data_IF_004837018037
#
_entry.id   IF_004837018037
#
_cell.length_a   1.000
_cell.length_b   1.000
_cell.length_c   1.000
_cell.angle_alpha   90.00
_cell.angle_beta   90.00
_cell.angle_gamma   90.00
#
_symmetry.space_group_name_H-M   'P 1'
#
loop_
_entity.id
_entity.type
_entity.pdbx_description
1 polymer ?
#
# COMPACT_ATOMS: atom_id res chain seq x y z
N UNK A 1 2.07 6.41 -9.06
CA UNK A 1 2.86 7.62 -9.14
C UNK A 1 1.69 9.10 -9.28
N UNK A 2 1.72 9.96 -8.48
CA UNK A 2 1.13 10.91 -8.75
C UNK A 2 1.28 12.22 -8.85
N UNK A 3 1.25 12.90 -10.09
CA UNK A 3 2.13 14.19 -10.74
C UNK A 3 2.36 15.57 -9.54
N UNK A 4 3.32 15.94 -9.31
CA UNK A 4 3.55 16.90 -9.13
C UNK A 4 2.36 18.30 -8.39
N UNK A 5 1.68 18.20 -9.75
CA UNK A 5 -0.11 18.90 -9.68
C UNK A 5 -1.13 17.96 -9.00
N UNK A 6 -0.96 17.16 -9.01
CA UNK A 6 -2.29 16.21 -8.07
C UNK A 6 -1.78 16.44 -6.53
N UNK A 7 -0.21 16.31 -6.58
CA UNK A 7 0.16 16.45 -5.03
C UNK A 7 -0.10 18.12 -4.51
N UNK A 8 -0.12 18.75 -5.32
CA UNK A 8 -0.63 19.85 -4.70
C UNK A 8 -1.61 20.38 -5.09
N UNK A 9 -2.49 19.87 -5.33
CA UNK A 9 -4.34 19.59 -5.12
C UNK A 9 -4.28 19.34 -4.17
N UNK A 10 -4.44 17.68 -3.78
CA UNK A 10 -4.51 16.96 -2.34
C UNK A 10 -3.99 18.03 -1.05
N UNK A 11 -2.28 18.59 -1.06
CA UNK A 11 -1.72 19.39 0.04
C UNK A 11 -3.09 20.76 -0.41
N UNK A 12 -3.56 21.02 -1.07
CA UNK A 12 -4.67 22.49 -1.46
C UNK A 12 -6.17 22.17 -0.79
N UNK A 13 -6.19 20.99 -0.94
CA UNK A 13 -7.75 20.22 -0.55
C UNK A 13 -7.67 20.47 0.83
N UNK A 14 -6.28 19.75 1.46
CA UNK A 14 -6.68 19.43 2.95
C UNK A 14 -6.44 21.07 3.81
N UNK A 15 -5.63 21.65 3.37
CA UNK A 15 -5.70 23.34 3.93
C UNK A 15 -6.76 23.72 4.12
N UNK A 16 -7.56 23.76 2.75
CA UNK A 16 -8.98 24.19 2.68
C UNK A 16 -9.74 23.24 4.01
N UNK A 17 -9.80 22.07 3.97
CA UNK A 17 -10.55 21.25 4.48
C UNK A 17 -9.83 21.52 6.62
N UNK A 18 -9.04 22.85 6.84
CA UNK A 18 -8.91 23.18 7.85
C UNK A 18 -7.20 22.47 8.65
N UNK A 19 -6.51 21.11 7.83
CA UNK A 19 -5.65 21.29 7.77
C UNK A 19 -3.94 21.64 7.73
N UNK A 20 -3.80 21.95 9.30
CA UNK A 20 -2.43 22.79 9.35
C UNK A 20 -0.94 22.30 8.70
N UNK A 21 -0.89 21.48 8.79
CA UNK A 21 0.20 20.51 8.35
C UNK A 21 0.09 19.68 7.55
N UNK A 22 0.63 18.94 6.52
CA UNK A 22 0.41 18.18 5.76
C UNK A 22 1.43 17.51 5.45
N UNK A 23 1.41 16.18 5.10
CA UNK A 23 2.62 15.21 4.86
C UNK A 23 1.92 14.02 3.78
N UNK A 24 2.53 14.11 2.55
CA UNK A 24 2.59 12.99 1.36
C UNK A 24 3.44 12.08 1.75
N UNK A 25 3.26 10.89 1.98
CA UNK A 25 4.00 9.65 1.67
C UNK A 25 3.31 8.62 0.58
N UNK A 26 3.90 7.51 0.28
CA UNK A 26 4.10 6.86 -0.48
C UNK A 26 3.10 5.12 0.42
N UNK A 27 2.06 5.12 -0.18
CA UNK A 27 1.06 4.11 0.36
C UNK A 27 1.61 2.63 0.42
N UNK A 28 2.74 2.10 -0.01
CA UNK A 28 3.37 0.93 0.46
C UNK A 28 3.90 0.84 1.36
N UNK A 29 4.83 2.36 1.36
CA UNK A 29 5.90 2.50 2.61
C UNK A 29 4.74 3.06 3.78
N UNK A 30 3.47 3.51 3.73
CA UNK A 30 2.59 3.43 5.11
C UNK A 30 1.96 1.60 5.17
N UNK A 31 1.70 1.04 4.40
CA UNK A 31 0.90 -0.10 4.46
C UNK A 31 2.15 -0.77 4.94
N UNK A 32 3.35 -0.41 4.87
CA UNK A 32 4.94 -1.36 5.63
C UNK A 32 4.72 -1.32 7.03
N UNK A 33 5.19 0.17 7.32
CA UNK A 33 4.93 0.56 8.83
C UNK A 33 3.83 0.13 9.57
N UNK A 34 2.47 0.05 8.60
CA UNK A 34 1.17 -0.45 9.58
C UNK A 34 1.07 -1.74 9.61
N UNK A 35 2.12 -2.36 8.57
CA UNK A 35 2.07 -4.13 9.29
C UNK A 35 3.06 -4.46 10.16
N UNK A 36 3.89 -3.37 10.59
CA UNK A 36 4.90 -3.40 11.74
C UNK A 36 6.78 -3.84 10.93
N UNK A 37 6.89 -4.06 9.60
CA UNK A 37 7.74 -4.13 9.60
C UNK A 37 9.12 -2.63 9.79
N UNK A 38 10.10 -2.98 10.08
CA UNK A 38 10.91 -1.99 10.21
C UNK A 38 11.77 -1.84 9.01
N UNK A 39 10.70 -0.81 8.44
CA UNK A 39 11.20 -0.04 6.74
C UNK A 39 13.16 0.39 7.40
N UNK A 40 13.08 1.01 8.87
CA UNK A 40 13.67 2.05 8.72
C UNK A 40 15.29 1.39 9.08
N UNK A 41 15.63 -0.01 9.42
CA UNK A 41 16.33 -0.51 9.17
C UNK A 41 17.76 -0.75 7.55
N UNK A 42 18.77 -0.63 7.53
CA UNK A 42 19.58 -0.94 6.65
C UNK A 42 18.66 -2.72 5.86
N UNK A 43 17.54 -3.46 6.41
CA UNK A 43 17.24 -4.57 5.26
C UNK A 43 16.33 -4.38 4.71
N UNK A 44 16.24 -4.85 3.79
CA UNK A 44 14.98 -5.39 2.40
C UNK A 44 13.50 -5.93 3.45
N UNK A 45 12.82 -5.19 2.71
CA UNK A 45 11.18 -4.97 3.17
C UNK A 45 10.48 -5.11 1.72
N UNK A 46 9.81 -5.90 2.27
CA UNK A 46 8.46 -6.21 0.33
C UNK A 46 7.18 -5.87 1.35
N UNK A 47 6.53 -5.20 0.42
CA UNK A 47 5.11 -5.31 1.02
C UNK A 47 4.03 -5.00 -0.39
N UNK A 48 3.53 -5.98 -1.01
CA UNK A 48 2.48 -6.27 -1.79
C UNK A 48 0.89 -5.69 -1.17
N UNK A 49 0.08 -4.24 -1.37
CA UNK A 49 -0.66 -3.56 -1.41
C UNK A 49 -1.75 -4.08 -2.32
N UNK A 50 -3.02 -5.11 -1.82
CA UNK A 50 -3.82 -4.95 -3.24
C UNK A 50 -4.99 -4.47 -2.49
N UNK A 51 -5.21 -3.31 -2.87
CA UNK A 51 -6.56 -2.41 -2.50
C UNK A 51 -7.46 -2.47 -3.11
N UNK A 52 -8.62 -1.02 -3.77
CA UNK A 52 -9.63 -1.33 -4.19
C UNK A 52 -9.20 -1.38 -5.41
N UNK A 53 -8.71 -0.09 -5.85
CA UNK A 53 -8.27 0.47 -7.17
C UNK A 53 -6.90 0.03 -7.69
N UNK A 54 -5.84 0.00 -7.09
CA UNK A 54 -4.57 -0.34 -7.34
C UNK A 54 -4.22 -1.62 -6.70
N UNK A 55 -2.63 -2.23 -7.08
CA UNK A 55 -2.00 -2.89 -6.47
C UNK A 55 -0.70 -2.24 -6.74
N UNK A 56 0.01 -1.68 -5.35
CA UNK A 56 1.03 -1.30 -4.89
C UNK A 56 2.22 -2.27 -4.19
N UNK A 57 2.86 -2.51 -4.70
CA UNK A 57 4.18 -3.37 -5.10
C UNK A 57 5.89 -2.41 -4.17
N UNK A 58 6.59 -2.83 -3.62
CA UNK A 58 7.12 -2.36 -2.73
C UNK A 58 8.63 -2.93 -2.32
N UNK A 59 9.87 -2.87 -2.82
CA UNK A 59 10.60 -3.08 -1.65
C UNK A 59 11.41 -1.59 -0.83
N UNK A 60 11.25 -1.84 0.47
CA UNK A 60 11.81 -0.86 1.43
C UNK A 60 12.65 -0.99 2.14
N UNK A 61 13.71 0.40 2.26
CA UNK A 61 15.04 -0.19 3.42
C UNK A 61 15.35 1.50 3.72
N UNK A 62 15.90 1.74 4.71
CA UNK A 62 16.41 2.87 5.32
C UNK A 62 15.42 4.37 4.99
N UNK A 63 14.50 3.82 5.25
CA UNK A 63 13.12 4.80 5.43
C UNK A 63 12.68 5.14 3.88
N UNK A 64 13.10 4.20 2.75
CA UNK A 64 13.15 4.75 2.08
C UNK A 64 12.56 3.78 0.40
N UNK A 65 11.80 4.02 -0.28
CA UNK A 65 11.65 3.03 -1.44
C UNK A 65 12.85 2.62 -2.45
N UNK A 66 12.73 1.23 -2.59
CA UNK A 66 13.88 1.18 -3.37
C UNK A 66 14.23 0.73 -4.71
N UNK A 67 12.20 0.18 -4.61
CA UNK A 67 12.04 -0.31 -6.05
C UNK A 67 10.32 -0.23 -5.89
N UNK A 68 9.96 0.16 -6.77
CA UNK A 68 8.33 0.12 -6.41
C UNK A 68 7.46 -0.02 -7.94
N UNK A 69 6.15 -0.57 -8.11
CA UNK A 69 5.40 -1.16 -9.13
C UNK A 69 3.92 -0.77 -8.43
N UNK A 70 3.05 0.45 -9.55
CA UNK A 70 2.23 0.55 -9.01
C UNK A 70 0.94 0.48 -10.17
N UNK A 71 0.01 -0.65 -10.42
CA UNK A 71 -0.70 -1.49 -11.01
C UNK A 71 -2.20 -1.21 -11.13
N UNK A 72 -2.70 -0.47 -11.86
CA UNK A 72 -4.14 -0.18 -11.89
C UNK A 72 -5.21 -1.61 -12.15
N UNK A 73 -4.74 -2.69 -11.23
CA UNK A 73 -5.77 -3.87 -11.38
C UNK A 73 -5.56 -4.45 -10.24
N UNK A 74 -6.91 -4.64 -9.21
CA UNK A 74 -6.91 -4.78 -7.97
C UNK A 74 -9.03 -5.27 -7.71
N UNK A 75 -8.88 -4.88 -6.23
CA UNK A 75 -10.79 -5.62 -5.83
C UNK A 75 -11.18 -4.96 -7.20
N UNK A 76 -11.52 -3.41 -7.28
CA UNK A 76 -12.84 -3.10 -8.50
C UNK A 76 -12.69 -3.87 -9.58
N UNK A 77 -11.35 -3.51 -10.11
CA UNK A 77 -11.25 -4.99 -10.95
C UNK A 77 -12.27 -6.34 -11.35
N UNK A 78 -11.45 -6.84 -10.24
CA UNK A 78 -12.31 -8.54 -9.78
C UNK A 78 -13.45 -8.44 -9.65
N UNK A 79 -14.34 -7.05 -8.95
CA UNK A 79 -15.66 -7.50 -8.64
C UNK A 79 -15.95 -7.31 -10.86
N UNK A 80 -15.84 -6.26 -11.34
CA UNK A 80 -16.18 -6.35 -12.73
C UNK A 80 -16.21 -7.12 -13.54
N UNK A 81 -15.18 -7.91 -13.43
CA UNK A 81 -14.84 -9.22 -14.13
C UNK A 81 -15.70 -10.53 -13.84
N UNK A 82 -16.16 -10.38 -12.30
CA UNK A 82 -17.07 -11.90 -11.61
C UNK A 82 -18.45 -10.92 -12.41
N UNK A 83 -19.13 -9.77 -12.58
CA UNK A 83 -19.79 -9.58 -12.84
C UNK A 83 -20.36 -9.94 -14.46
N UNK A 84 -19.02 -9.48 -15.55
CA UNK A 84 -19.42 -9.84 -16.80
C UNK A 84 -18.99 -11.11 -16.75
N UNK A 85 -19.03 -12.27 -16.26
CA UNK A 85 -18.49 -13.74 -16.01
C UNK A 85 -20.39 -14.26 -16.10
N UNK A 86 -20.62 -13.82 -14.43
CA UNK A 86 -22.00 -13.98 -14.63
C UNK A 86 -22.76 -13.38 -15.25
N UNK A 87 -22.67 -12.14 -16.49
CA UNK A 87 -23.44 -11.94 -17.61
C UNK A 87 -23.48 -12.65 -18.42
N UNK A 88 -22.42 -13.26 -19.32
CA UNK A 88 -22.10 -13.81 -20.18
C UNK A 88 -22.47 -15.50 -19.84
N UNK A 89 -21.85 -16.11 -18.86
CA UNK A 89 -22.72 -17.42 -18.84
C UNK A 89 -23.96 -17.65 -17.97
N UNK A 90 -24.53 -16.90 -16.94
CA UNK A 90 -25.48 -17.13 -16.64
C UNK A 90 -27.33 -16.19 -17.12
N UNK A 91 -26.56 -15.34 -18.38
CA UNK A 91 -27.25 -14.58 -18.75
C UNK A 91 -28.18 -13.62 -17.67
N UNK A 92 -27.23 -13.54 -16.50
CA UNK A 92 -27.65 -12.69 -15.18
C UNK A 92 -27.20 -11.54 -15.20
N UNK A 93 -27.63 -10.53 -15.31
CA UNK A 93 -27.00 -8.90 -14.64
C UNK A 93 -26.99 -9.48 -13.32
N UNK A 94 -26.02 -8.71 -12.22
CA UNK A 94 -26.06 -8.40 -10.96
C UNK A 94 -25.38 -7.01 -10.69
N UNK A 95 -25.60 -6.20 -9.63
CA UNK A 95 -24.82 -5.06 -9.18
C UNK A 95 -23.80 -5.46 -8.40
N UNK A 96 -22.74 -3.89 -8.22
CA UNK A 96 -21.68 -4.22 -8.13
C UNK A 96 -21.19 -4.60 -6.51
N UNK A 97 -22.27 -4.44 -5.37
CA UNK A 97 -22.04 -5.07 -4.28
C UNK A 97 -22.59 -6.33 -4.06
N UNK A 98 -22.99 -6.72 -5.28
CA UNK A 98 -23.44 -8.44 -5.16
C UNK A 98 -22.04 -9.37 -5.91
N UNK A 99 -21.48 -8.49 -6.88
CA UNK A 99 -20.20 -9.18 -7.37
C UNK A 99 -18.78 -8.80 -6.40
N UNK A 100 -18.70 -7.88 -5.62
CA UNK A 100 -18.31 -8.18 -4.52
C UNK A 100 -18.11 -8.61 -3.58
N UNK A 101 -19.79 -9.03 -3.33
CA UNK A 101 -19.93 -10.19 -1.99
C UNK A 101 -19.72 -11.67 -2.18
N UNK A 102 -19.86 -11.87 -4.00
CA UNK A 102 -19.15 -13.15 -4.18
C UNK A 102 -17.83 -13.22 -4.48
N UNK A 103 -17.16 -12.34 -4.77
CA UNK A 103 -15.53 -11.66 -4.55
C UNK A 103 -15.15 -12.41 -2.66
N UNK A 104 -15.91 -11.38 -2.29
CA UNK A 104 -15.71 -12.24 -1.08
C UNK A 104 -16.22 -13.14 -0.21
N UNK A 105 -17.01 -14.24 -0.47
CA UNK A 105 -17.16 -15.41 -0.41
C UNK A 105 -16.50 -16.45 -1.08
N UNK A 106 -16.27 -16.20 -2.45
CA UNK A 106 -16.10 -17.35 -3.40
C UNK A 106 -15.01 -16.86 -3.68
N UNK A 107 -14.35 -16.20 -3.83
CA UNK A 107 -12.78 -15.64 -4.53
C UNK A 107 -11.78 -16.30 -3.75
N UNK A 108 -10.75 -17.17 -4.68
CA UNK A 108 -9.78 -17.92 -4.66
C UNK A 108 -8.66 -17.75 -5.79
N UNK A 109 -7.64 -17.45 -4.94
CA UNK A 109 -6.13 -17.24 -6.22
C UNK A 109 -5.42 -18.80 -6.21
N UNK A 110 -6.46 -20.02 -5.91
CA UNK A 110 -5.97 -21.65 -6.19
C UNK A 110 -7.36 -22.34 -6.31
N UNK A 111 -6.95 -23.44 -7.11
CA UNK A 111 -8.19 -23.91 -7.47
C UNK A 111 -8.62 -25.15 -5.89
N UNK A 112 -9.54 -25.16 -5.42
CA UNK A 112 -9.91 -25.87 -4.09
C UNK A 112 -10.70 -27.17 -4.74
N UNK A 113 -10.36 -28.46 -3.70
CA UNK A 113 -10.91 -29.71 -4.06
C UNK A 113 -12.53 -29.81 -3.72
N UNK A 114 -12.65 -28.86 -2.07
CA UNK A 114 -14.36 -28.52 -1.77
C UNK A 114 -14.41 -27.28 -2.23
N UNK A 115 -15.26 -27.41 -3.16
CA UNK A 115 -15.75 -26.07 -3.28
C UNK A 115 -16.86 -25.57 -2.51
N UNK A 116 -17.08 -25.04 -2.37
CA UNK A 116 -18.30 -23.69 -1.73
C UNK A 116 -18.86 -23.32 -2.72
N UNK A 117 -20.42 -22.82 -2.22
CA UNK A 117 -21.59 -22.75 -3.45
C UNK A 117 -22.21 -20.80 -2.96
N UNK A 118 -22.96 -20.62 -3.81
CA UNK A 118 -23.54 -19.14 -3.58
C UNK A 118 -24.55 -19.14 -4.14
N UNK A 119 -25.79 -18.86 -3.24
CA UNK A 119 -26.72 -18.36 -4.14
C UNK A 119 -26.63 -16.72 -4.68
N UNK A 120 -26.94 -16.73 -6.15
CA UNK A 120 -26.60 -15.12 -6.64
C UNK A 120 -27.99 -14.61 -6.77
N UNK A 121 -28.52 -14.10 -6.52
CA UNK A 121 -29.81 -13.42 -7.12
C UNK A 121 -29.45 -11.91 -7.80
N UNK A 122 -30.15 -11.98 -9.53
CA UNK A 122 -29.98 -10.52 -10.12
C UNK A 122 -31.25 -10.37 -11.38
N UNK A 123 -31.31 -9.92 -12.28
CA UNK A 123 -32.01 -9.97 -13.19
C UNK A 123 -31.73 -10.37 -14.94
N UNK A 124 -32.56 -11.72 -14.98
CA UNK A 124 -32.50 -12.25 -16.21
C UNK A 124 -32.62 -11.33 -17.52
N UNK A 125 -31.55 -11.45 -18.58
CA UNK A 125 -30.96 -10.62 -19.48
C UNK A 125 -32.37 -10.61 -20.65
N UNK A 126 -32.85 -11.89 -20.87
CA UNK A 126 -33.66 -12.41 -22.01
C UNK A 126 -35.22 -11.72 -21.55
N UNK A 127 -35.46 -12.14 -20.17
CA UNK A 127 -36.72 -12.13 -20.15
C UNK A 127 -37.31 -10.59 -18.70
N UNK A 128 -36.14 -10.07 -18.47
CA UNK A 128 -35.64 -8.97 -17.64
C UNK A 128 -36.42 -9.13 -16.03
N UNK A 129 -37.00 -10.46 -15.82
CA UNK A 129 -37.65 -10.85 -14.89
C UNK A 129 -36.95 -11.27 -13.62
N UNK A 130 -36.98 -11.37 -12.34
CA UNK A 130 -35.91 -11.87 -11.27
C UNK A 130 -35.56 -13.13 -11.71
N UNK A 131 -34.40 -13.80 -11.27
CA UNK A 131 -33.54 -14.72 -11.63
C UNK A 131 -32.56 -15.38 -10.28
N UNK A 132 -32.77 -16.66 -10.20
CA UNK A 132 -31.56 -17.23 -9.52
C UNK A 132 -30.54 -18.08 -10.00
N UNK A 133 -29.05 -18.09 -9.51
CA UNK A 133 -28.52 -19.33 -9.73
C UNK A 133 -27.61 -19.38 -8.84
N UNK A 134 -26.83 -20.80 -9.41
CA UNK A 134 -25.82 -20.89 -8.07
C UNK A 134 -24.71 -20.85 -8.81
N UNK A 135 -23.44 -20.03 -8.36
CA UNK A 135 -22.19 -19.97 -8.18
C UNK A 135 -21.30 -20.78 -7.69
N UNK A 136 -19.92 -21.31 -8.12
CA UNK A 136 -19.22 -22.11 -7.04
C UNK A 136 -17.52 -21.39 -7.01
N UNK A 137 -17.05 -21.88 -6.40
CA UNK A 137 -15.92 -20.89 -5.86
C UNK A 137 -15.07 -20.99 -6.77
N UNK A 138 -14.74 -22.48 -8.12
CA UNK A 138 -13.49 -23.10 -8.95
C UNK A 138 -13.92 -22.25 -10.27
N UNK A 139 -15.21 -21.78 -9.96
CA UNK A 139 -15.66 -21.00 -11.29
C UNK A 139 -15.46 -19.39 -11.05
N UNK A 140 -15.12 -18.89 -10.28
CA UNK A 140 -14.67 -17.18 -9.72
C UNK A 140 -13.13 -17.68 -9.37
N UNK A 141 -12.15 -18.11 -9.16
CA UNK A 141 -10.72 -18.75 -9.35
C UNK A 141 -10.84 -18.64 -10.78
N UNK A 142 -11.37 -19.45 -12.19
CA UNK A 142 -11.38 -19.39 -12.79
C UNK A 142 -11.61 -17.29 -13.97
N UNK A 143 -11.96 -17.23 -13.15
CA UNK A 143 -12.69 -15.89 -13.38
C UNK A 143 -11.57 -15.20 -13.11
N UNK A 144 -11.19 -15.08 -11.66
CA UNK A 144 -9.96 -13.92 -11.00
C UNK A 144 -8.31 -14.30 -11.72
N UNK A 145 -8.45 -15.89 -12.22
CA UNK A 145 -6.72 -16.30 -12.29
C UNK A 145 -5.84 -15.16 -12.76
N UNK A 146 -6.36 -14.90 -14.25
CA UNK A 146 -5.43 -14.30 -15.00
C UNK A 146 -4.98 -12.77 -14.56
N UNK A 147 -5.79 -11.72 -13.85
CA UNK A 147 -5.74 -10.72 -12.53
C UNK A 147 -4.66 -10.93 -11.59
N UNK A 148 -4.90 -12.24 -11.03
CA UNK A 148 -3.90 -12.62 -10.03
C UNK A 148 -2.33 -12.94 -10.27
N UNK A 149 -2.49 -13.71 -11.33
CA UNK A 149 -1.19 -14.03 -12.23
C UNK A 149 -0.06 -12.90 -12.64
N UNK A 150 -0.98 -11.51 -12.99
CA UNK A 150 -0.89 -10.43 -13.37
C UNK A 150 0.13 -9.81 -12.11
N UNK A 151 -1.13 -9.36 -10.71
CA UNK A 151 -0.22 -8.88 -9.34
C UNK A 151 1.03 -9.73 -9.30
N UNK A 152 0.99 -11.28 -9.06
CA UNK A 152 2.33 -11.97 -9.12
C UNK A 152 3.26 -11.32 -9.75
N UNK A 153 2.86 -11.71 -11.52
CA UNK A 153 4.33 -11.57 -12.01
C UNK A 153 4.96 -9.89 -12.31
N UNK A 154 4.17 -8.77 -11.73
CA UNK A 154 4.36 -7.52 -11.35
C UNK A 154 5.48 -7.40 -10.04
N UNK A 155 4.91 -8.19 -8.91
CA UNK A 155 5.87 -8.57 -7.44
C UNK A 155 7.11 -9.27 -8.06
N UNK A 156 7.01 -10.30 -9.13
CA UNK A 156 8.57 -10.70 -9.29
C UNK A 156 9.60 -10.15 -9.83
N UNK A 157 8.56 -9.12 -10.67
CA UNK A 157 9.84 -8.00 -11.77
C UNK A 157 10.29 -6.86 -10.55
N UNK A 158 9.40 -6.59 -9.43
CA UNK A 158 9.96 -5.69 -8.14
C UNK A 158 11.25 -6.43 -7.85
N UNK A 159 11.31 -8.27 -7.54
CA UNK A 159 11.60 -8.48 -6.79
C UNK A 159 12.84 -8.75 -7.53
N UNK A 160 12.82 -9.06 -9.07
CA UNK A 160 14.12 -8.94 -9.77
C UNK A 160 14.80 -7.99 -9.93
N UNK A 161 14.44 -6.73 -9.55
CA UNK A 161 14.60 -5.44 -9.74
C UNK A 161 15.41 -4.97 -8.64
N UNK A 162 15.56 -5.77 -7.73
CA UNK A 162 15.49 -5.29 -6.31
C UNK A 162 17.17 -5.68 -5.90
N UNK A 163 18.27 -4.56 -5.50
CA UNK A 163 19.63 -4.93 -5.25
C UNK A 163 19.93 -6.35 -4.67
N UNK A 164 21.11 -7.05 -4.78
CA UNK A 164 21.16 -8.54 -4.15
C UNK A 164 20.90 -8.38 -3.08
N UNK A 165 21.63 -7.77 -2.28
CA UNK A 165 22.01 -8.28 -0.52
C UNK A 165 20.45 -7.92 -0.02
N UNK A 166 19.12 -6.71 -0.37
CA UNK A 166 18.03 -6.64 0.07
C UNK A 166 17.09 -7.52 -0.67
N UNK A 167 17.26 -8.46 -1.12
CA UNK A 167 16.78 -9.89 -2.40
C UNK A 167 17.51 -10.98 -1.34
N UNK A 168 18.27 -10.86 -1.03
CA UNK A 168 18.44 -11.61 0.34
C UNK A 168 18.29 -11.79 1.68
N UNK A 169 17.39 -10.59 2.08
CA UNK A 169 16.67 -10.11 3.06
C UNK A 169 15.42 -10.55 3.17
N UNK A 170 14.65 -10.70 2.07
CA UNK A 170 13.41 -11.26 1.39
C UNK A 170 13.11 -12.21 1.09
N UNK A 171 14.28 -12.84 0.85
CA UNK A 171 14.24 -14.71 0.80
C UNK A 171 14.20 -15.04 2.32
N UNK A 172 14.97 -14.62 3.44
CA UNK A 172 14.55 -14.83 4.63
C UNK A 172 13.72 -14.45 5.30
N UNK A 173 12.93 -13.47 5.02
CA UNK A 173 12.24 -12.47 6.01
C UNK A 173 10.97 -12.83 5.29
N UNK A 174 10.60 -13.32 4.09
CA UNK A 174 9.32 -12.85 3.01
C UNK A 174 8.57 -11.87 2.80
N UNK A 175 7.75 -11.81 2.10
CA UNK A 175 6.83 -10.98 1.54
C UNK A 175 5.84 -10.48 2.61
N UNK A 176 5.18 -9.47 2.51
CA UNK A 176 4.21 -9.08 3.64
C UNK A 176 2.80 -8.54 2.70
N UNK A 177 1.76 -9.46 2.50
CA UNK A 177 0.80 -8.82 1.83
C UNK A 177 -0.54 -7.95 3.13
N UNK A 178 -0.73 -7.52 2.30
CA UNK A 178 -1.89 -6.25 2.63
C UNK A 178 -2.64 -5.38 1.59
N UNK A 179 -3.85 -4.79 2.43
CA UNK A 179 -5.43 -4.66 1.46
C UNK A 179 -6.34 -5.43 1.63
N UNK A 180 -7.78 -4.91 1.00
CA UNK A 180 -8.58 -6.13 0.52
C UNK A 180 -8.18 -7.58 -0.32
N UNK A 181 -7.64 -7.05 -1.05
CA UNK A 181 -7.12 -8.24 -1.98
C UNK A 181 -6.16 -9.49 -0.81
N UNK A 182 -5.90 -8.67 0.14
CA UNK A 182 -4.77 -10.12 0.96
C UNK A 182 -5.80 -10.86 1.47
N UNK A 183 -7.34 -10.99 1.70
CA UNK A 183 -8.03 -11.67 1.91
C UNK A 183 -8.83 -13.15 0.78
N UNK A 184 -8.22 -12.88 -0.10
CA UNK A 184 -8.43 -13.40 -1.05
C UNK A 184 -7.84 -14.97 -0.87
N UNK A 185 -8.91 -16.06 -0.82
CA UNK A 185 -8.05 -17.07 -0.30
C UNK A 185 -6.94 -17.97 -0.94
N UNK A 186 -5.96 -18.13 -0.56
CA UNK A 186 -4.94 -19.10 -1.26
C UNK A 186 -4.41 -17.88 -2.31
N UNK A 187 -4.33 -16.67 -1.74
CA UNK A 187 -3.02 -15.28 -2.60
C UNK A 187 -1.63 -15.47 -1.79
N UNK A 188 -1.71 -15.79 -0.66
CA UNK A 188 -0.49 -16.33 -0.34
C UNK A 188 0.76 -17.66 -0.73
N UNK A 189 0.00 -18.69 -1.04
CA UNK A 189 0.23 -19.49 -1.79
C UNK A 189 0.62 -19.51 -3.09
N UNK A 190 0.01 -18.42 -3.61
CA UNK A 190 -0.12 -18.39 -5.40
C UNK A 190 1.06 -17.63 -5.44
N UNK A 191 1.27 -16.59 -4.54
CA UNK A 191 2.24 -15.40 -4.23
C UNK A 191 3.79 -16.12 -3.89
N UNK A 192 3.77 -17.02 -3.18
CA UNK A 192 5.06 -17.93 -2.49
C UNK A 192 5.53 -18.70 -3.35
N UNK A 193 4.72 -19.32 -4.63
CA UNK A 193 4.85 -20.21 -5.62
C UNK A 193 5.57 -19.66 -6.77
N UNK A 194 4.83 -18.17 -7.01
CA UNK A 194 5.31 -17.34 -8.17
C UNK A 194 6.92 -16.90 -7.96
N UNK A 195 6.70 -16.70 -6.46
CA UNK A 195 7.88 -15.52 -6.09
C UNK A 195 9.11 -16.10 -5.44
N UNK A 196 8.66 -17.46 -4.99
CA UNK A 196 9.54 -18.60 -4.68
C UNK A 196 10.28 -17.91 -3.01
N UNK A 197 9.56 -17.12 -2.20
CA UNK A 197 9.84 -16.62 -1.14
C UNK A 197 8.72 -17.06 -0.37
N UNK A 198 8.80 -16.86 0.97
CA UNK A 198 7.25 -16.95 2.22
C UNK A 198 6.78 -15.93 1.63
N UNK A 199 5.12 -15.84 1.90
CA UNK A 199 4.55 -14.80 1.73
C UNK A 199 3.82 -14.64 3.11
N UNK A 200 3.37 -14.23 3.62
CA UNK A 200 2.57 -13.56 4.86
C UNK A 200 1.47 -12.79 4.24
N UNK A 201 -0.09 -13.20 4.79
CA UNK A 201 -0.54 -12.00 5.30
C UNK A 201 -0.45 -11.66 6.61
N UNK A 202 -1.00 -9.98 6.38
CA UNK A 202 -1.13 -9.18 7.61
C UNK A 202 -2.09 -9.25 8.26
N UNK A 203 -1.92 -9.31 9.61
CA UNK A 203 -2.81 -9.56 10.62
C UNK A 203 -4.44 -8.41 10.28
N UNK A 204 -4.14 -7.69 10.50
CA UNK A 204 -4.92 -6.64 9.80
C UNK A 204 -5.37 -5.72 8.51
N UNK A 205 -5.03 -6.89 7.48
CA UNK A 205 -5.06 -6.30 6.37
C UNK A 205 -5.42 -4.69 5.78
N UNK A 206 -6.83 -5.03 6.03
CA UNK A 206 -7.64 -3.63 5.41
C UNK A 206 -7.28 -2.40 6.08
N UNK A 207 -7.00 -2.46 7.49
CA UNK A 207 -6.56 -1.39 8.19
C UNK A 207 -4.89 -1.07 8.24
N UNK A 208 -3.86 -1.34 7.64
CA UNK A 208 -2.72 -1.20 7.42
C UNK A 208 -2.55 0.24 7.52
N UNK A 209 -2.76 0.61 6.25
CA UNK A 209 -2.24 1.98 5.86
C UNK A 209 -2.98 2.79 6.82
N UNK A 210 -4.26 2.38 7.67
CA UNK A 210 -4.35 3.85 8.63
C UNK A 210 -3.57 4.01 9.97
N UNK A 211 -3.37 2.45 9.90
CA UNK A 211 -2.23 2.35 11.12
C UNK A 211 -0.99 3.00 10.62
N UNK A 212 -0.28 2.77 9.62
CA UNK A 212 1.02 2.98 9.39
C UNK A 212 0.74 4.78 9.14
N UNK A 213 -0.06 5.19 9.13
CA UNK A 213 -0.70 6.74 8.90
C UNK A 213 -0.63 7.01 9.91
N UNK A 214 -1.01 6.81 11.21
CA UNK A 214 -1.02 7.00 12.64
C UNK A 214 0.43 7.18 13.61
N UNK A 215 1.06 5.87 12.77
CA UNK A 215 2.91 5.60 13.51
C UNK A 215 3.38 6.16 12.67
N UNK A 216 3.59 6.51 11.33
CA UNK A 216 4.39 8.25 10.89
C UNK A 216 4.10 9.64 11.32
N UNK A 217 2.97 9.83 11.42
CA UNK A 217 2.27 11.15 12.25
C UNK A 217 3.49 11.22 13.59
N UNK A 218 2.79 10.34 14.48
CA UNK A 218 3.64 10.12 15.60
C UNK A 218 5.08 10.30 15.59
N UNK A 219 5.70 9.63 14.73
CA UNK A 219 7.45 9.36 14.31
C UNK A 219 7.54 11.05 14.20
N UNK A 220 6.96 11.51 12.81
CA UNK A 220 7.39 13.21 12.49
C UNK A 220 7.41 14.17 13.64
N UNK A 221 6.21 13.92 15.07
CA UNK A 221 5.96 15.29 15.68
C UNK A 221 7.16 14.57 16.59
N UNK A 222 7.43 13.57 16.84
CA UNK A 222 8.64 13.35 18.00
C UNK A 222 10.18 14.15 17.18
N UNK A 223 10.14 13.58 16.49
CA UNK A 223 11.17 13.81 15.60
C UNK A 223 11.35 15.62 15.73
N UNK A 224 10.29 16.23 15.33
CA UNK A 224 9.85 17.75 14.99
C UNK A 224 10.47 18.14 17.10
N UNK A 225 9.42 17.86 17.74
CA UNK A 225 10.19 18.08 19.55
C UNK A 225 11.74 18.14 19.60
N UNK A 226 12.30 17.16 18.97
CA UNK A 226 13.57 17.10 19.60
C UNK A 226 14.55 17.68 18.39
N UNK A 227 14.25 18.21 17.43
CA UNK A 227 14.73 19.23 16.58
C UNK A 227 14.37 20.60 17.31
N UNK A 228 13.37 20.98 17.83
CA UNK A 228 13.21 22.03 18.48
C UNK A 228 13.60 22.16 19.94
N UNK A 229 13.79 20.92 20.51
CA UNK A 229 14.50 21.24 21.91
C UNK A 229 16.26 21.28 21.64
N UNK A 230 16.62 20.13 20.66
CA UNK A 230 18.29 20.68 20.28
C UNK A 230 18.23 22.64 19.55
N UNK A 231 17.38 22.77 19.09
CA UNK A 231 17.54 24.41 18.99
C UNK A 231 17.52 25.22 19.94
N UNK A 232 16.76 24.86 20.91
CA UNK A 232 16.64 25.77 22.04
C UNK A 232 17.88 25.55 22.75
N UNK A 233 18.45 24.66 23.08
CA UNK A 233 20.06 24.03 23.53
C UNK A 233 20.89 25.03 23.04
N UNK A 234 20.89 24.98 21.40
CA UNK A 234 22.25 25.89 20.92
C UNK A 234 21.86 27.00 20.96
N UNK A 235 20.27 27.88 21.12
CA UNK A 235 20.33 29.15 20.88
C UNK A 235 20.57 29.60 22.15
N UNK A 236 20.39 29.07 23.23
CA UNK A 236 20.43 29.26 24.59
C UNK A 236 22.18 29.24 24.88
N UNK A 237 23.00 28.62 24.19
CA UNK A 237 24.51 28.27 24.23
C UNK A 237 25.19 29.92 23.57
N UNK A 238 24.36 30.32 22.51
CA UNK A 238 24.90 31.72 21.84
C UNK A 238 24.49 32.84 22.84
N UNK A 239 23.74 32.71 23.68
CA UNK A 239 23.88 33.87 25.05
C UNK A 239 24.60 34.07 25.63
N UNK A 240 25.08 32.54 25.94
CA UNK A 240 26.46 32.56 27.15
C UNK A 240 27.78 33.11 26.51
N UNK A 241 28.25 33.46 25.20
CA UNK A 241 29.54 33.81 24.50
C UNK A 241 29.58 35.00 24.72
N UNK A 242 30.06 35.62 25.25
CA UNK A 242 30.83 36.99 26.24
C UNK A 242 30.53 38.44 25.36
N UNK A 243 29.96 39.40 26.29
CA UNK A 243 30.30 40.51 25.35
C UNK A 243 31.00 41.04 25.52
N UNK A 244 32.58 40.58 25.81
CA UNK A 244 33.79 41.65 25.90
C UNK A 244 34.66 41.22 24.67
N UNK A 245 34.11 40.73 23.31
CA UNK A 245 35.84 40.94 22.75
C UNK A 245 34.96 42.01 21.00
N UNK A 246 34.27 42.68 21.80
CA UNK A 246 34.49 44.11 20.85
C UNK A 246 34.84 45.30 21.37
N UNK A 247 36.19 45.41 21.60
CA UNK A 247 36.84 46.72 21.81
C UNK A 247 37.99 46.56 21.74
N UNK A 248 38.50 46.61 20.41
CA UNK A 248 40.32 46.99 19.61
C UNK A 248 40.07 46.81 18.16
N UNK A 249 39.86 47.90 17.49
CA UNK A 249 40.21 48.00 16.49
C UNK A 249 39.27 49.32 15.97
N UNK A 250 39.20 50.58 16.91
CA UNK A 250 38.68 51.97 15.74
C UNK A 250 39.93 53.10 16.04
N UNK A 251 40.98 53.02 15.24
CA UNK A 251 42.11 53.98 15.51
C UNK A 251 43.14 53.83 14.45
N UNK A 252 43.39 53.64 13.23
CA UNK A 252 43.90 54.49 12.22
C UNK A 252 43.47 54.60 11.29
N UNK A 253 43.46 55.79 10.76
CA UNK A 253 43.88 56.37 9.25
C UNK A 253 43.11 57.69 9.16
N UNK A 254 43.26 59.04 9.39
CA UNK A 254 43.52 60.23 8.65
C UNK A 254 44.51 60.32 9.00
N UNK A 255 45.39 60.87 7.58
CA UNK A 255 46.48 61.70 7.26
C UNK A 255 47.42 61.04 6.03
N UNK A 256 47.67 60.94 4.87
CA UNK A 256 47.98 62.12 4.22
C UNK A 256 47.67 61.57 2.69
#
# INVERSE_FOLDING_TARGET
>A
NITTVEQKAIIQAAIKCGGRNIYLEEEPKVAAVGVGLDIFSPIGNMVIDIGGGTSDIAVLSMGSTVTSRSIKLAGDNMDFAISEYIKDKYQLIIGERTAEAIKMSLGSAVEVENESDMIVKGRDMTTGLPKTVTIYTNEIYHCLKEMLDTIGEEARLVLESTPPELAGDIIERGVMVTGGGALINGIDRMLSEKLQVPVMIAENPLQSVAIGTGILLNRIKSERGIFAAIRRIFSAKKVVMNPTAHMIDDERTEES
#
